data_IF_889757800400
#
_entry.id   IF_889757800400
#
_cell.length_a   1.000
_cell.length_b   1.000
_cell.length_c   1.000
_cell.angle_alpha   90.00
_cell.angle_beta   90.00
_cell.angle_gamma   90.00
#
_symmetry.space_group_name_H-M   'P 1'
#
loop_
_entity.id
_entity.type
_entity.pdbx_description
1 polymer ?
#
# COMPACT_ATOMS: atom_id res chain seq x y z
N UNK A 1 -1.24 9.32 -7.35
CA UNK A 1 -2.75 8.99 -7.71
C UNK A 1 -2.68 7.84 -8.21
N UNK A 2 -2.31 6.90 -9.34
CA UNK A 2 -2.05 5.51 -9.64
C UNK A 2 -1.55 4.56 -8.64
N UNK A 3 -0.68 4.87 -7.97
CA UNK A 3 -0.83 3.92 -6.88
C UNK A 3 -1.67 4.02 -5.53
N UNK A 4 -2.30 5.14 -4.96
CA UNK A 4 -3.08 5.27 -3.93
C UNK A 4 -4.84 4.36 -4.21
N UNK A 5 -5.02 5.21 -5.79
CA UNK A 5 -6.71 4.36 -6.54
C UNK A 5 -5.50 2.37 -6.74
N UNK A 6 -4.83 2.22 -6.59
CA UNK A 6 -4.69 0.94 -6.83
C UNK A 6 -4.29 -0.48 -5.17
N UNK A 7 -3.94 0.68 -4.48
CA UNK A 7 -4.24 -0.05 -2.93
C UNK A 7 -5.21 0.43 -1.97
N UNK A 8 -6.08 1.15 -2.38
CA UNK A 8 -7.58 1.64 -2.08
C UNK A 8 -8.83 1.09 -2.51
N UNK A 9 -8.14 0.41 -3.97
CA UNK A 9 -9.26 0.44 -4.66
C UNK A 9 -10.03 -1.28 -4.60
N UNK A 10 -9.09 -2.30 -4.42
CA UNK A 10 -9.26 -4.03 -3.77
C UNK A 10 -9.90 -3.52 -2.45
N UNK A 11 -9.17 -2.71 -1.36
CA UNK A 11 -9.44 -2.43 -0.08
C UNK A 11 -11.41 -2.38 -0.02
N UNK A 12 -11.40 -1.15 -0.60
CA UNK A 12 -12.87 -0.87 -0.96
C UNK A 12 -13.69 -1.87 -1.17
N UNK A 13 -13.69 -2.19 -2.56
CA UNK A 13 -14.42 -3.02 -3.64
C UNK A 13 -14.28 -4.60 -2.56
N UNK A 14 -13.28 -5.31 -1.82
CA UNK A 14 -13.76 -6.38 -0.66
C UNK A 14 -15.08 -6.17 0.26
N UNK A 15 -14.50 -4.94 0.86
CA UNK A 15 -15.77 -4.80 1.70
C UNK A 15 -16.65 -4.45 1.06
N UNK A 16 -17.37 -4.04 0.01
CA UNK A 16 -18.81 -4.42 -0.10
C UNK A 16 -19.40 -5.60 -0.45
N UNK A 17 -18.22 -6.81 -0.51
CA UNK A 17 -19.20 -8.14 -0.84
C UNK A 17 -18.25 -8.78 0.63
N UNK A 18 -17.47 -8.77 1.21
CA UNK A 18 -16.75 -9.01 2.36
C UNK A 18 -17.89 -9.61 2.98
N UNK A 19 -18.91 -8.62 4.04
CA UNK A 19 -20.04 -9.24 4.83
C UNK A 19 -20.81 -10.39 3.85
N UNK A 20 -21.33 -10.41 2.89
CA UNK A 20 -22.00 -11.44 1.67
C UNK A 20 -21.08 -12.61 1.86
N UNK A 21 -19.86 -12.65 1.91
CA UNK A 21 -19.04 -13.76 2.28
C UNK A 21 -18.88 -14.73 2.89
N UNK A 22 -18.85 -13.49 3.91
CA UNK A 22 -18.72 -14.54 5.26
C UNK A 22 -19.97 -15.24 6.05
N UNK A 23 -20.97 -14.40 5.37
CA UNK A 23 -22.38 -14.86 5.78
C UNK A 23 -22.56 -16.19 4.92
N UNK A 24 -22.17 -15.93 4.55
CA UNK A 24 -22.55 -17.74 3.01
C UNK A 24 -21.61 -18.43 3.03
N UNK A 25 -20.66 -18.18 3.45
CA UNK A 25 -19.29 -18.98 4.08
C UNK A 25 -19.19 -19.91 5.22
N UNK A 26 -19.38 -18.74 6.37
CA UNK A 26 -19.47 -19.22 7.39
C UNK A 26 -20.17 -19.00 8.31
N UNK A 27 -21.81 -18.60 8.20
CA UNK A 27 -23.39 -18.25 8.26
C UNK A 27 -23.12 -17.39 9.50
N UNK A 28 -21.80 -16.69 9.67
CA UNK A 28 -21.96 -15.39 10.46
C UNK A 28 -23.25 -14.19 10.04
N UNK A 29 -23.67 -13.96 11.90
CA UNK A 29 -24.46 -13.22 11.72
C UNK A 29 -23.62 -11.81 11.71
N UNK A 30 -24.33 -10.55 12.00
CA UNK A 30 -24.02 -9.00 11.59
C UNK A 30 -22.92 -8.87 13.05
N UNK A 31 -23.27 -9.57 14.15
CA UNK A 31 -22.75 -9.53 15.41
C UNK A 31 -21.14 -10.20 14.91
N UNK A 32 -20.85 -11.20 15.14
CA UNK A 32 -20.18 -11.89 14.66
C UNK A 32 -18.61 -11.08 13.69
N UNK A 33 -19.83 -10.73 12.63
CA UNK A 33 -18.89 -10.14 11.24
C UNK A 33 -18.39 -8.93 12.15
N UNK A 34 -18.94 -8.10 12.72
CA UNK A 34 -18.69 -6.77 13.39
C UNK A 34 -17.65 -6.97 14.58
N UNK A 35 -17.93 -8.05 15.45
CA UNK A 35 -16.51 -8.75 16.27
C UNK A 35 -15.41 -8.81 15.39
N UNK A 36 -15.72 -9.53 14.29
CA UNK A 36 -14.65 -9.81 13.29
C UNK A 36 -13.66 -8.81 13.24
N UNK A 37 -14.33 -7.22 12.79
CA UNK A 37 -13.78 -6.33 11.80
C UNK A 37 -13.15 -5.79 13.56
N UNK A 38 -13.88 -5.34 14.30
CA UNK A 38 -13.51 -4.81 15.14
C UNK A 38 -12.20 -5.38 15.79
N UNK A 39 -12.03 -6.91 15.87
CA UNK A 39 -10.39 -7.62 16.39
C UNK A 39 -9.55 -7.22 15.45
N UNK A 40 -9.67 -7.33 14.29
CA UNK A 40 -8.57 -7.19 13.10
C UNK A 40 -8.17 -5.57 12.90
N UNK A 41 -8.85 -4.59 12.84
CA UNK A 41 -8.68 -3.39 13.23
C UNK A 41 -7.53 -2.99 14.40
N UNK A 42 -8.11 -3.31 15.89
CA UNK A 42 -7.26 -3.17 16.50
C UNK A 42 -5.78 -3.63 16.50
N UNK A 43 -5.82 -5.13 16.05
CA UNK A 43 -4.16 -5.59 15.28
C UNK A 43 -3.89 -4.71 14.29
N UNK A 44 -4.31 -4.65 13.37
CA UNK A 44 -4.17 -3.75 12.52
C UNK A 44 -3.04 -2.34 12.79
N UNK A 45 -4.00 -1.30 13.25
CA UNK A 45 -3.63 -0.45 14.46
C UNK A 45 -2.44 -0.74 15.21
N UNK A 46 -2.55 -1.38 15.79
CA UNK A 46 -1.31 -2.07 16.61
C UNK A 46 -0.10 -2.22 16.13
N UNK A 47 -0.06 -3.39 15.52
CA UNK A 47 1.08 -3.88 14.47
C UNK A 47 1.49 -3.09 13.19
N UNK A 48 0.52 -1.95 12.81
CA UNK A 48 1.05 -1.40 11.87
C UNK A 48 1.89 0.14 12.53
N UNK A 49 1.24 0.64 13.74
CA UNK A 49 2.10 1.39 14.53
C UNK A 49 3.72 0.34 15.31
N UNK A 50 3.72 -0.83 15.48
CA UNK A 50 5.01 -1.63 15.78
C UNK A 50 5.71 -1.64 14.47
N UNK A 51 5.03 -2.52 13.91
CA UNK A 51 5.40 -2.22 12.24
C UNK A 51 6.78 -0.57 12.10
N UNK A 52 5.78 0.46 11.67
CA UNK A 52 6.98 1.74 11.23
C UNK A 52 7.11 1.86 12.49
N UNK A 53 7.16 1.84 14.22
CA UNK A 53 8.14 1.84 15.15
C UNK A 53 9.33 1.06 14.52
N UNK A 54 9.18 0.12 14.58
CA UNK A 54 10.47 -1.24 14.31
C UNK A 54 11.37 -0.97 12.87
N UNK A 55 10.46 -1.19 11.88
CA UNK A 55 11.31 -0.79 11.02
C UNK A 55 11.92 0.83 9.87
N UNK A 56 10.89 1.32 11.03
CA UNK A 56 11.80 3.08 10.11
C UNK A 56 12.45 3.05 11.50
N UNK A 57 12.35 3.18 12.94
CA UNK A 57 12.92 3.86 13.26
C UNK A 57 14.44 2.88 13.80
N UNK A 58 14.12 1.80 13.96
CA UNK A 58 15.15 0.55 14.70
C UNK A 58 15.98 0.37 13.06
N UNK A 59 15.58 -0.08 12.23
CA UNK A 59 16.25 -0.61 10.66
C UNK A 59 16.36 0.57 9.72
N UNK A 60 16.06 1.47 10.15
CA UNK A 60 15.95 3.19 9.13
C UNK A 60 15.31 2.46 7.70
N UNK A 61 14.63 2.09 7.40
CA UNK A 61 13.99 1.38 6.01
C UNK A 61 13.65 2.39 5.41
N UNK A 62 13.82 2.68 3.99
CA UNK A 62 12.91 3.35 3.85
C UNK A 62 12.14 3.29 3.17
N UNK A 63 10.78 4.45 3.31
CA UNK A 63 9.41 3.96 2.61
C UNK A 63 8.85 3.21 2.11
N UNK A 64 9.53 2.85 0.52
CA UNK A 64 9.18 2.06 -0.13
C UNK A 64 9.66 1.09 -0.10
N UNK A 65 10.51 0.44 0.95
CA UNK A 65 10.79 -0.87 1.46
C UNK A 65 9.80 -1.75 2.61
N UNK A 66 9.35 -0.46 3.47
CA UNK A 66 7.87 -0.93 4.05
C UNK A 66 6.82 -1.19 2.85
N UNK A 67 6.57 -0.14 2.15
CA UNK A 67 6.02 -0.54 0.96
C UNK A 67 6.05 -2.34 0.54
N UNK A 68 6.68 -2.49 0.41
CA UNK A 68 6.98 -3.90 -0.38
C UNK A 68 6.87 -5.24 0.72
N UNK A 69 7.52 -4.58 2.20
CA UNK A 69 6.81 -6.10 3.08
C UNK A 69 5.31 -6.01 3.23
N UNK A 70 4.55 -4.55 3.34
CA UNK A 70 3.53 -4.72 3.65
C UNK A 70 2.91 -5.66 2.28
N UNK A 71 3.23 -5.35 0.96
CA UNK A 71 2.04 -5.97 0.07
C UNK A 71 2.63 -7.72 -0.27
N UNK A 72 3.75 -7.87 0.15
CA UNK A 72 4.02 -9.08 0.88
C UNK A 72 3.15 -9.96 1.49
N UNK A 73 3.05 -9.39 2.72
CA UNK A 73 2.43 -9.82 3.65
C UNK A 73 0.65 -9.98 2.70
N UNK A 74 -0.18 -9.44 2.10
CA UNK A 74 -1.06 -9.00 1.81
C UNK A 74 -1.39 -9.85 0.74
N UNK A 75 0.10 -9.94 -0.15
CA UNK A 75 -0.25 -11.19 -1.16
C UNK A 75 -0.02 -12.77 -0.44
N UNK A 76 0.23 -12.83 0.47
CA UNK A 76 0.29 -13.93 1.60
C UNK A 76 -0.99 -14.31 2.45
N UNK A 77 -1.78 -12.84 2.81
CA UNK A 77 -3.17 -12.73 3.57
C UNK A 77 -4.12 -13.69 2.54
N UNK A 78 -4.29 -13.01 1.00
CA UNK A 78 -5.32 -13.15 -0.05
C UNK A 78 -5.01 -14.51 0.01
N UNK A 79 -4.05 -15.04 -0.17
CA UNK A 79 -4.25 -16.57 -0.71
C UNK A 79 -5.16 -17.52 0.76
N UNK A 80 -4.81 -16.99 1.48
CA UNK A 80 -5.40 -17.60 3.38
C UNK A 80 -6.70 -17.45 2.91
N UNK A 81 -7.25 -15.89 2.63
CA UNK A 81 -8.47 -15.44 2.96
C UNK A 81 -9.52 -16.69 1.51
N UNK A 82 -8.60 -16.75 0.31
CA UNK A 82 -9.30 -17.36 -1.03
C UNK A 82 -9.52 -18.66 -0.83
N UNK A 83 -8.80 -19.58 0.48
CA UNK A 83 -9.13 -20.88 0.52
C UNK A 83 -10.00 -21.11 1.81
N UNK A 84 -10.15 -20.07 2.87
CA UNK A 84 -10.60 -20.23 3.79
C UNK A 84 -11.50 -21.24 3.97
N UNK A 85 -11.59 -22.29 4.91
CA UNK A 85 -13.03 -22.86 4.51
C UNK A 85 -13.44 -22.76 6.39
N UNK A 86 -12.88 -21.89 7.23
CA UNK A 86 -13.64 -21.94 8.38
C UNK A 86 -13.15 -20.33 9.01
N UNK A 87 -13.86 -19.72 10.32
CA UNK A 87 -13.79 -18.62 10.25
C UNK A 87 -12.38 -18.33 10.77
N UNK A 88 -11.81 -18.86 11.63
CA UNK A 88 -10.48 -19.17 12.67
C UNK A 88 -9.40 -19.05 10.94
N UNK A 89 -9.15 -19.83 10.29
CA UNK A 89 -8.38 -19.53 9.11
C UNK A 89 -8.36 -18.13 8.87
N UNK A 90 -9.76 -17.66 8.81
CA UNK A 90 -10.30 -16.29 8.13
C UNK A 90 -9.74 -15.01 8.51
N UNK A 91 -9.77 -15.36 10.83
CA UNK A 91 -8.80 -14.53 11.41
C UNK A 91 -7.59 -14.56 11.06
N UNK A 92 -6.53 -15.54 11.07
CA UNK A 92 -5.25 -15.82 10.90
C UNK A 92 -4.99 -15.43 9.70
N UNK A 93 -5.71 -15.07 8.63
CA UNK A 93 -5.30 -14.25 7.38
C UNK A 93 -5.46 -12.43 7.47
N UNK A 94 -6.23 -12.21 8.40
CA UNK A 94 -6.35 -10.85 9.01
C UNK A 94 -5.04 -10.53 9.72
N UNK A 95 -4.69 -11.08 10.35
CA UNK A 95 -3.27 -11.45 11.31
C UNK A 95 -2.09 -11.12 10.53
N UNK A 96 -2.20 -12.17 9.44
CA UNK A 96 -1.22 -11.94 8.58
C UNK A 96 -0.74 -10.66 7.37
N UNK A 97 -2.37 -10.04 7.15
CA UNK A 97 -2.18 -9.07 7.09
C UNK A 97 -1.81 -7.51 7.91
N UNK A 98 -1.16 -7.69 9.08
CA UNK A 98 -1.02 -6.49 9.86
C UNK A 98 -0.62 -6.06 9.27
N UNK A 99 0.43 -5.91 8.68
CA UNK A 99 1.33 -4.34 8.15
C UNK A 99 0.50 -3.77 6.98
N UNK A 100 -0.57 -4.03 6.66
CA UNK A 100 -1.60 -3.25 5.67
C UNK A 100 -1.79 -1.69 5.58
N UNK A 101 -1.88 -1.28 7.32
CA UNK A 101 -2.01 -0.34 7.44
C UNK A 101 -0.67 0.88 7.52
N UNK A 102 0.52 -0.50 7.44
CA UNK A 102 1.92 0.65 6.90
C UNK A 102 2.19 1.09 6.12
N UNK A 103 2.00 0.06 4.99
CA UNK A 103 1.51 0.53 3.55
C UNK A 103 0.87 2.01 3.27
N UNK A 104 -0.48 1.88 3.94
CA UNK A 104 -1.29 3.05 3.59
C UNK A 104 -0.91 4.80 3.81
N UNK A 105 0.09 4.81 5.61
CA UNK A 105 1.30 5.53 5.73
C UNK A 105 2.09 5.80 4.94
N UNK A 106 3.47 4.49 4.62
CA UNK A 106 4.20 4.99 3.38
C UNK A 106 3.81 5.81 2.34
N UNK A 107 2.81 5.22 1.64
CA UNK A 107 2.28 5.64 0.63
C UNK A 107 1.70 7.62 0.99
N UNK A 108 1.63 7.83 1.60
CA UNK A 108 1.16 9.05 2.22
C UNK A 108 2.42 9.69 2.38
N UNK A 109 3.64 9.18 3.03
CA UNK A 109 4.75 9.96 3.57
C UNK A 109 5.61 10.13 2.57
N UNK A 110 5.46 8.76 1.47
CA UNK A 110 6.15 9.12 -0.15
C UNK A 110 5.33 10.03 -0.49
N UNK A 111 4.36 10.42 -0.87
CA UNK A 111 3.45 11.34 -1.53
C UNK A 111 3.96 13.51 -1.13
N UNK A 112 4.08 13.66 0.06
CA UNK A 112 4.47 14.04 0.95
C UNK A 112 6.05 14.97 0.59
N UNK A 113 6.86 13.83 0.49
CA UNK A 113 7.99 14.21 0.38
C UNK A 113 8.66 14.35 -1.28
N UNK A 114 7.84 13.69 -2.35
CA UNK A 114 7.46 14.25 -3.51
C UNK A 114 6.91 15.54 -4.13
N UNK A 115 6.23 15.97 -3.33
CA UNK A 115 5.81 17.21 -4.02
C UNK A 115 6.25 18.75 -3.35
N UNK A 116 6.28 19.48 -3.73
CA UNK A 116 6.78 20.48 -2.52
C UNK A 116 6.04 21.22 -2.01
N UNK A 117 6.38 22.06 -0.67
CA UNK A 117 5.01 22.21 0.45
C UNK A 117 4.41 23.30 -0.03
N UNK A 118 4.32 24.15 -0.86
CA UNK A 118 3.29 24.77 -1.29
C UNK A 118 1.99 24.45 -2.38
N UNK A 119 2.40 22.94 -2.91
CA UNK A 119 1.47 22.20 -3.82
C UNK A 119 1.11 21.39 -3.19
N UNK A 120 1.35 20.94 -1.51
CA UNK A 120 0.73 20.00 -1.15
C UNK A 120 -0.72 19.88 -0.64
N UNK A 121 -1.17 20.94 -0.62
CA UNK A 121 -2.61 21.22 -0.57
C UNK A 121 -3.73 20.59 -2.04
N UNK A 122 -2.78 20.89 -3.08
CA UNK A 122 -3.23 20.51 -4.29
C UNK A 122 -3.24 19.60 -4.59
N UNK A 123 -2.27 18.54 -4.32
CA UNK A 123 -2.36 17.69 -4.39
C UNK A 123 -3.09 16.37 -3.65
N UNK A 124 -2.83 17.17 -2.12
CA UNK A 124 -3.94 15.84 -1.46
C UNK A 124 -5.25 16.02 -1.54
N UNK A 125 -5.65 16.90 -2.62
CA UNK A 125 -6.79 17.01 -2.96
C UNK A 125 -7.67 16.50 -3.87
N UNK A 126 -6.45 16.50 -5.32
CA UNK A 126 -6.74 15.35 -5.78
C UNK A 126 -6.40 13.79 -5.41
N UNK A 127 -5.59 13.70 -4.62
CA UNK A 127 -6.14 12.20 -3.72
C UNK A 127 -7.16 12.02 -3.64
N UNK A 128 -7.77 12.83 -2.67
CA UNK A 128 -8.71 12.84 -2.14
C UNK A 128 -10.11 12.37 -2.72
N UNK A 129 -10.22 13.07 -4.06
CA UNK A 129 -10.96 12.79 -5.45
C UNK A 129 -10.93 11.27 -5.60
N UNK A 130 -9.42 10.87 -6.09
CA UNK A 130 -9.25 9.55 -6.29
C UNK A 130 -10.22 8.61 -5.15
N UNK A 131 -9.90 8.88 -3.77
CA UNK A 131 -10.44 7.89 -2.63
C UNK A 131 -11.56 8.32 -3.14
N UNK A 132 -12.66 8.96 -3.19
CA UNK A 132 -14.15 9.15 -3.57
C UNK A 132 -14.27 8.71 -4.23
N UNK A 133 -13.77 8.51 -5.39
CA UNK A 133 -14.33 7.76 -6.96
C UNK A 133 -13.85 6.53 -6.90
N UNK A 134 -12.88 6.07 -6.01
CA UNK A 134 -12.67 4.80 -5.83
C UNK A 134 -13.38 3.58 -5.56
N UNK A 135 -14.52 3.78 -4.94
CA UNK A 135 -15.46 2.73 -3.85
C UNK A 135 -16.57 3.17 -4.97
N UNK A 136 -16.52 3.90 -5.82
CA UNK A 136 -18.00 4.17 -7.02
C UNK A 136 -17.43 3.18 -8.11
N UNK A 137 -16.04 3.14 -8.07
CA UNK A 137 -15.67 1.70 -9.09
C UNK A 137 -15.99 0.47 -9.07
N UNK A 138 -14.78 0.29 -7.85
CA UNK A 138 -14.32 -1.10 -7.49
C UNK A 138 -15.90 -1.46 -6.60
N UNK A 139 -16.62 -1.00 -6.10
CA UNK A 139 -17.50 -1.43 -5.84
C UNK A 139 -18.70 -2.18 -6.02
N UNK A 140 -18.81 -1.80 -7.18
CA UNK A 140 -19.96 -3.10 -8.14
C UNK A 140 -18.96 -3.62 -8.96
N UNK A 141 -17.73 -3.40 -9.51
CA UNK A 141 -16.96 -4.48 -10.09
C UNK A 141 -16.61 -5.71 -9.24
N UNK A 142 -16.51 -5.53 -7.78
CA UNK A 142 -16.31 -6.63 -6.82
C UNK A 142 -17.59 -7.12 -6.90
N UNK A 143 -18.56 -6.51 -6.68
CA UNK A 143 -20.07 -7.00 -6.63
C UNK A 143 -20.59 -7.68 -7.78
N UNK A 144 -20.32 -7.81 -8.78
CA UNK A 144 -20.54 -8.20 -10.43
C UNK A 144 -19.65 -9.50 -10.23
N UNK A 145 -18.20 -9.06 -9.96
CA UNK A 145 -17.15 -10.41 -9.84
C UNK A 145 -17.99 -12.16 -9.00
N UNK A 146 -18.11 -10.95 -7.74
CA UNK A 146 -19.05 -11.92 -6.67
C UNK A 146 -19.89 -12.46 -7.17
N UNK A 147 -21.21 -11.75 -7.22
CA UNK A 147 -22.11 -12.47 -8.12
C UNK A 147 -22.41 -13.26 -9.09
N UNK A 148 -21.05 -13.29 -10.13
CA UNK A 148 -20.74 -14.02 -11.06
C UNK A 148 -20.13 -15.65 -10.59
N UNK A 149 -19.38 -15.52 -9.10
CA UNK A 149 -18.61 -16.96 -8.95
C UNK A 149 -19.02 -17.22 -7.37
N UNK A 150 -20.12 -16.77 -6.99
CA UNK A 150 -20.56 -17.22 -5.77
C UNK A 150 -21.08 -18.49 -6.08
N UNK A 151 -21.37 -18.99 -6.73
CA UNK A 151 -22.21 -20.77 -7.17
C UNK A 151 -20.61 -21.55 -7.53
N UNK A 152 -19.55 -20.84 -8.00
CA UNK A 152 -18.59 -21.81 -8.41
C UNK A 152 -17.11 -21.36 -7.24
N UNK A 153 -16.87 -20.64 -6.92
CA UNK A 153 -15.71 -19.82 -6.28
C UNK A 153 -15.92 -18.69 -5.54
N UNK A 154 -16.44 -19.12 -4.22
CA UNK A 154 -17.12 -17.57 -3.87
C UNK A 154 -15.41 -16.48 -2.93
N UNK A 155 -14.63 -17.45 -3.48
CA UNK A 155 -13.05 -16.56 -3.13
C UNK A 155 -12.54 -16.00 -4.04
N UNK A 156 -12.82 -16.00 -5.40
CA UNK A 156 -12.47 -15.46 -6.94
C UNK A 156 -11.84 -13.95 -6.20
N UNK A 157 -12.73 -13.13 -5.57
CA UNK A 157 -12.85 -11.93 -5.70
C UNK A 157 -11.74 -11.44 -4.86
N UNK A 158 -10.97 -12.20 -3.66
CA UNK A 158 -9.72 -12.36 -2.74
C UNK A 158 -8.42 -12.52 -4.10
N UNK A 159 -9.11 -13.27 -5.18
CA UNK A 159 -7.99 -13.68 -6.01
C UNK A 159 -7.77 -12.62 -6.89
N UNK A 160 -8.92 -11.76 -7.72
CA UNK A 160 -8.96 -10.61 -7.83
C UNK A 160 -8.14 -9.45 -7.41
N UNK A 161 -8.13 -9.03 -5.70
CA UNK A 161 -7.78 -8.37 -5.76
C UNK A 161 -6.05 -8.66 -5.44
N UNK A 162 -5.54 -10.53 -5.12
CA UNK A 162 -4.19 -10.44 -4.90
C UNK A 162 -3.76 -10.09 -6.32
N UNK A 163 -3.92 -10.16 -7.32
CA UNK A 163 -3.14 -9.63 -8.72
C UNK A 163 -3.49 -8.32 -8.78
N UNK A 164 -3.92 -7.43 -8.26
CA UNK A 164 -4.50 -5.89 -8.04
C UNK A 164 -3.11 -5.75 -7.62
N UNK A 165 -2.94 -6.59 -6.20
CA UNK A 165 -1.85 -6.18 -5.27
C UNK A 165 -0.56 -6.23 -5.76
N UNK A 166 -0.66 -7.44 -6.60
CA UNK A 166 0.58 -7.99 -7.32
C UNK A 166 1.20 -6.76 -8.50
N UNK A 167 0.00 -6.47 -8.88
CA UNK A 167 0.46 -4.88 -10.06
C UNK A 167 1.09 -3.41 -9.20
N UNK A 168 0.16 -3.54 -7.56
CA UNK A 168 0.82 -2.40 -7.35
C UNK A 168 2.02 -2.88 -6.54
N UNK A 169 2.77 -3.99 -5.97
CA UNK A 169 3.78 -4.26 -5.64
C UNK A 169 4.92 -4.15 -6.66
N UNK A 170 4.87 -4.54 -8.05
CA UNK A 170 5.58 -4.06 -9.06
C UNK A 170 5.65 -2.69 -8.96
N UNK A 171 4.74 -1.93 -9.03
CA UNK A 171 4.94 -0.54 -8.64
C UNK A 171 5.83 -0.07 -7.51
N UNK A 172 5.82 -0.15 -6.55
CA UNK A 172 6.62 -0.28 -5.28
C UNK A 172 8.32 -0.76 -5.40
N UNK A 173 8.33 -1.75 -6.10
CA UNK A 173 9.97 -1.86 -6.41
C UNK A 173 10.52 -1.46 -7.54
N UNK A 174 9.67 -1.01 -8.54
CA UNK A 174 10.06 0.42 -9.73
C UNK A 174 10.44 1.45 -9.17
N UNK A 175 9.35 1.65 -8.32
CA UNK A 175 9.80 3.35 -7.32
C UNK A 175 11.09 3.05 -6.54
N UNK A 176 11.19 1.98 -5.87
CA UNK A 176 12.46 1.17 -5.34
C UNK A 176 13.51 1.81 -5.98
N UNK A 177 13.73 1.08 -6.92
CA UNK A 177 15.17 0.94 -8.16
C UNK A 177 15.18 3.06 -8.61
N UNK A 178 14.13 3.33 -9.03
CA UNK A 178 14.35 4.85 -9.15
C UNK A 178 15.34 5.60 -8.15
N UNK A 179 14.36 5.83 -6.86
CA UNK A 179 15.01 6.17 -5.99
C UNK A 179 16.28 5.38 -5.54
N UNK A 180 16.31 4.85 -5.73
CA UNK A 180 18.22 4.38 -5.59
C UNK A 180 18.97 4.82 -6.71
N UNK A 181 18.47 4.88 -7.95
CA UNK A 181 19.00 5.47 -9.21
C UNK A 181 19.49 6.70 -8.90
N UNK A 182 18.43 7.90 -8.19
CA UNK A 182 18.72 8.80 -8.15
C UNK A 182 19.16 9.71 -6.87
N UNK A 183 19.49 8.84 -5.91
CA UNK A 183 20.31 8.79 -5.14
C UNK A 183 21.90 8.06 -5.17
N UNK A 184 21.75 7.58 -6.31
CA UNK A 184 23.04 7.51 -6.74
C UNK A 184 24.10 8.30 -7.64
N UNK A 185 23.22 8.98 -8.33
CA UNK A 185 23.27 10.37 -9.43
C UNK A 185 23.41 11.50 -8.48
N UNK A 186 22.57 11.70 -7.67
CA UNK A 186 23.31 12.97 -6.70
C UNK A 186 24.49 12.97 -5.66
N UNK A 187 24.83 11.06 -5.65
CA UNK A 187 26.19 11.32 -4.89
C UNK A 187 27.30 11.12 -5.51
N UNK A 188 26.93 10.72 -7.09
CA UNK A 188 27.95 11.24 -8.18
C UNK A 188 28.15 12.43 -8.52
N UNK A 189 27.13 13.53 -8.85
CA UNK A 189 26.95 15.00 -8.94
C UNK A 189 28.01 15.65 -7.78
N UNK A 190 28.02 15.04 -6.51
CA UNK A 190 28.09 15.92 -5.70
C UNK A 190 29.95 15.91 -5.81
N UNK A 191 30.04 14.32 -5.58
CA UNK A 191 31.96 14.23 -6.01
C UNK A 191 32.47 14.72 -7.09
N UNK A 192 31.57 14.70 -7.89
CA UNK A 192 32.15 15.58 -9.24
C UNK A 192 32.18 17.26 -9.05
N UNK A 193 31.22 17.63 -8.32
CA UNK A 193 31.30 19.01 -7.97
C UNK A 193 32.92 19.11 -7.06
N UNK A 194 32.71 17.99 -6.22
CA UNK A 194 34.03 18.35 -4.95
C UNK A 194 35.58 18.14 -5.96
N UNK A 195 35.49 17.07 -6.82
CA UNK A 195 36.53 17.29 -7.93
C UNK A 195 37.27 18.23 -8.66
N UNK A 196 36.12 19.11 -8.95
CA UNK A 196 36.56 20.12 -9.91
C UNK A 196 37.09 21.34 -9.15
N UNK A 197 38.73 21.50 -9.82
CA UNK A 197 39.09 22.24 -9.06
C UNK A 197 39.33 23.52 -9.29
N UNK A 198 38.98 24.53 -7.58
CA UNK A 198 39.09 25.71 -8.35
C UNK A 198 39.96 26.77 -9.26
N UNK A 199 39.59 26.56 -10.24
CA UNK A 199 40.44 27.74 -11.17
C UNK A 199 39.77 28.72 -10.48
N UNK A 200 41.02 29.12 -9.50
CA UNK A 200 41.43 30.40 -9.53
C UNK A 200 42.19 31.33 -10.59
N UNK A 201 41.22 32.06 -11.39
CA UNK A 201 41.77 32.87 -12.22
C UNK A 201 42.38 34.06 -12.00
N UNK A 202 43.94 33.88 -11.30
CA UNK A 202 44.89 34.59 -11.55
C UNK A 202 45.58 34.81 -13.09
N UNK A 203 45.71 35.90 -13.25
CA UNK A 203 46.06 36.74 -14.66
C UNK A 203 44.86 37.08 -15.11
N UNK A 204 44.72 38.68 -15.16
CA UNK A 204 45.14 39.85 -15.23
C UNK A 204 44.97 40.91 -14.83
N UNK A 205 45.38 41.46 -13.78
CA UNK A 205 45.78 43.15 -13.40
C UNK A 205 47.48 43.07 -13.61
N UNK A 206 47.65 43.77 -15.17
CA UNK A 206 48.75 44.28 -15.36
C UNK A 206 48.09 45.83 -16.57
N UNK A 207 48.60 46.37 -15.44
CA UNK A 207 49.06 48.00 -15.75
C UNK A 207 48.47 48.85 -17.07
#
# INVERSE_FOLDING_TARGET
>A
MLLSTLIMGPLNGESSVLYLFARRRFGWNEIDFSVYNSVISVVQILGGTFALAFFSKYLNLDDSVLGIIAMLSRLCAVIVFAFAKTGLVFYIGGFIEVFQTTCHISMRALMSKTVPPHELGQSNSVFGLFEAVTPLIFGPVYSNIYSYTIKSFPGMFFIFSGLMHLITLCLFVLMYKVQKSEKSKLKEKQRNMEHEPLNTGDGDVKK
#
